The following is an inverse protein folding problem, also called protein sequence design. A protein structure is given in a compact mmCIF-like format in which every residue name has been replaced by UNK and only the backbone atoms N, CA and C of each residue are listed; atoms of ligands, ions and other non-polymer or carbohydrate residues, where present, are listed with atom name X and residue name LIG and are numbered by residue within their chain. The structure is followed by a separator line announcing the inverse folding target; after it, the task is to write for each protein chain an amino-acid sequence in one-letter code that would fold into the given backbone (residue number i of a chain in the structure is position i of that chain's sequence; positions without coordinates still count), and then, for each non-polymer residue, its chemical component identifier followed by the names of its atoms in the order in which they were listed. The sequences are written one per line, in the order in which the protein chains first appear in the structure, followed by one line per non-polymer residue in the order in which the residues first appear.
data_IF_289724121178
#
_entry.id   IF_289724121178
#
_cell.length_a   1.000
_cell.length_b   1.000
_cell.length_c   1.000
_cell.angle_alpha   90.00
_cell.angle_beta   90.00
_cell.angle_gamma   90.00
#
_symmetry.space_group_name_H-M   'P 1'
#
loop_
_entity.id
_entity.type
_entity.pdbx_description
1 polymer ?
#
# COMPACT_ATOMS: atom_id res chain seq x y z
N UNK A 1 -8.79 -25.77 4.68
CA UNK A 1 -8.05 -26.42 4.46
C UNK A 1 -8.81 -28.12 4.99
N UNK A 2 -8.88 -27.92 6.37
CA UNK A 2 -10.05 -29.05 6.83
C UNK A 2 -11.90 -28.44 7.35
N UNK A 3 -11.90 -27.16 6.55
CA UNK A 3 -12.98 -27.22 6.64
C UNK A 3 -13.45 -26.49 4.50
N UNK A 4 -12.88 -27.64 4.19
CA UNK A 4 -12.74 -28.16 2.78
C UNK A 4 -13.64 -29.04 2.72
N UNK A 5 -14.51 -29.64 2.19
CA UNK A 5 -15.10 -31.02 2.27
C UNK A 5 -14.65 -31.59 1.37
N UNK A 6 -13.83 -31.35 0.49
CA UNK A 6 -13.20 -32.01 -0.40
C UNK A 6 -11.61 -32.38 -0.23
N UNK A 7 -11.08 -32.27 1.32
CA UNK A 7 -9.82 -32.54 2.51
C UNK A 7 -9.65 -33.33 2.97
N UNK A 8 -9.32 -34.93 2.70
CA UNK A 8 -9.19 -35.71 3.26
C UNK A 8 -8.25 -35.65 4.47
N UNK A 9 -7.45 -36.94 4.80
CA UNK A 9 -6.76 -36.87 5.77
C UNK A 9 -5.48 -36.58 5.13
N UNK A 10 -4.81 -35.83 6.30
CA UNK A 10 -3.43 -34.38 5.96
C UNK A 10 -2.61 -35.39 6.71
N UNK A 11 -1.17 -35.22 5.65
CA UNK A 11 -0.16 -35.46 6.60
C UNK A 11 0.64 -34.36 7.51
N UNK A 12 0.73 -35.05 8.75
CA UNK A 12 1.53 -34.17 9.96
C UNK A 12 2.16 -32.84 9.65
N UNK A 13 2.77 -32.81 8.47
CA UNK A 13 3.77 -32.20 8.46
C UNK A 13 3.11 -30.85 7.28
N UNK A 14 2.19 -30.92 7.04
CA UNK A 14 1.17 -30.36 6.13
C UNK A 14 0.75 -28.84 6.59
N UNK A 15 0.26 -28.54 7.79
CA UNK A 15 0.27 -27.91 8.19
C UNK A 15 1.41 -26.37 8.41
N UNK A 16 2.20 -27.25 8.80
CA UNK A 16 3.77 -26.64 9.03
C UNK A 16 4.43 -25.92 8.04
N UNK A 17 4.19 -26.81 6.91
CA UNK A 17 4.73 -26.07 5.77
C UNK A 17 3.77 -25.34 5.11
N UNK A 18 2.59 -25.13 4.93
CA UNK A 18 1.67 -23.87 4.72
C UNK A 18 1.76 -22.97 5.50
N UNK A 19 2.05 -22.95 6.59
CA UNK A 19 2.09 -21.94 7.68
C UNK A 19 3.45 -21.21 7.29
N UNK A 20 4.64 -21.85 6.66
CA UNK A 20 5.90 -21.39 6.16
C UNK A 20 5.58 -19.94 5.10
N UNK A 21 4.95 -21.38 4.16
CA UNK A 21 4.51 -20.97 3.07
C UNK A 21 3.60 -19.26 2.67
N UNK A 22 2.95 -19.25 4.14
CA UNK A 22 2.09 -18.27 4.21
C UNK A 22 3.07 -17.16 4.95
N UNK A 23 3.82 -17.09 5.73
CA UNK A 23 4.46 -16.83 6.17
C UNK A 23 5.68 -15.76 4.67
N UNK A 24 5.89 -16.82 3.94
CA UNK A 24 7.08 -15.98 2.64
C UNK A 24 6.10 -15.57 1.70
N UNK A 25 5.16 -15.86 1.82
CA UNK A 25 3.97 -15.30 0.73
C UNK A 25 3.39 -13.67 1.36
N UNK A 26 3.36 -13.65 2.50
CA UNK A 26 3.21 -12.44 3.17
C UNK A 26 4.24 -11.57 3.23
N UNK A 27 5.79 -12.19 3.07
CA UNK A 27 6.77 -11.28 2.60
C UNK A 27 6.90 -10.96 1.37
N UNK A 28 6.95 -11.71 0.70
CA UNK A 28 7.15 -11.53 -0.71
C UNK A 28 6.03 -10.12 -1.18
N UNK A 29 5.01 -10.67 -0.74
CA UNK A 29 3.80 -9.31 -1.09
C UNK A 29 3.51 -7.96 -0.56
N UNK A 30 4.39 -8.07 0.52
CA UNK A 30 4.78 -6.49 1.38
C UNK A 30 5.99 -6.14 0.44
N UNK A 31 7.03 -6.51 0.16
CA UNK A 31 7.78 -6.26 0.00
C UNK A 31 8.24 -5.63 -1.84
N UNK A 32 7.23 -6.36 -2.63
CA UNK A 32 7.17 -5.83 -3.68
C UNK A 32 5.97 -4.49 -3.57
N UNK A 33 5.42 -4.55 -2.86
CA UNK A 33 4.40 -3.17 -2.60
C UNK A 33 4.98 -2.35 -2.54
N UNK A 34 6.19 -2.37 -1.28
CA UNK A 34 6.92 -1.34 -0.66
C UNK A 34 7.84 -1.25 -1.41
N UNK A 35 8.56 -2.09 -2.66
CA UNK A 35 9.15 -1.44 -4.04
C UNK A 35 8.09 -0.32 -4.74
N UNK A 36 6.66 -0.95 -5.58
CA UNK A 36 6.38 0.18 -5.63
C UNK A 36 5.81 1.46 -5.20
N UNK A 37 5.67 1.77 -3.97
CA UNK A 37 5.07 2.78 -2.89
C UNK A 37 6.78 3.74 -3.14
N UNK A 38 8.19 2.88 -2.70
CA UNK A 38 9.16 3.59 -3.28
C UNK A 38 9.73 4.22 -4.59
N UNK A 39 9.24 3.32 -5.34
CA UNK A 39 8.95 3.53 -7.17
C UNK A 39 8.55 5.14 -7.19
N UNK A 40 7.51 5.81 -6.38
CA UNK A 40 6.49 6.64 -6.29
C UNK A 40 6.97 7.65 -5.32
N UNK A 41 8.22 7.41 -4.85
CA UNK A 41 8.58 8.60 -3.65
C UNK A 41 7.64 8.16 -2.56
N UNK A 42 6.61 7.83 -2.29
CA UNK A 42 5.92 7.73 -1.30
C UNK A 42 6.40 7.08 0.17
N UNK A 43 6.22 8.34 0.99
CA UNK A 43 7.27 7.46 2.61
C UNK A 43 6.20 6.48 3.41
N UNK A 44 4.89 6.34 2.66
CA UNK A 44 3.99 5.44 3.45
C UNK A 44 2.98 4.49 2.42
N UNK A 45 3.24 3.30 2.64
CA UNK A 45 2.52 1.98 2.03
C UNK A 45 1.30 2.33 2.19
N UNK A 46 0.48 2.29 0.81
CA UNK A 46 -0.86 2.57 1.18
C UNK A 46 -1.72 1.65 0.33
N UNK A 47 -3.47 1.09 0.32
CA UNK A 47 -4.14 0.25 -0.21
C UNK A 47 -3.70 0.12 -1.99
N UNK A 48 -3.42 1.68 -2.34
CA UNK A 48 -3.25 2.13 -3.89
C UNK A 48 -2.20 1.07 -4.20
N UNK A 49 -0.90 1.27 -3.84
CA UNK A 49 0.11 0.50 -3.90
C UNK A 49 0.07 -1.00 -4.04
N UNK A 50 -0.87 -1.34 -3.09
CA UNK A 50 -0.78 -3.72 -3.14
C UNK A 50 -1.77 -3.43 -4.28
N UNK A 51 -2.64 -2.93 -4.57
CA UNK A 51 -3.57 -2.82 -5.79
C UNK A 51 -2.73 -2.75 -6.89
N UNK A 52 -2.13 -2.25 -6.88
CA UNK A 52 -0.88 -1.85 -8.20
C UNK A 52 0.04 -3.24 -8.65
N UNK A 53 0.56 -3.30 -7.27
CA UNK A 53 1.13 -4.53 -7.08
C UNK A 53 0.67 -5.96 -7.61
N UNK A 54 -0.08 -5.97 -7.10
CA UNK A 54 -1.40 -7.04 -7.36
C UNK A 54 -1.76 -7.71 -9.09
N UNK A 55 -2.07 -6.39 -9.44
CA UNK A 55 -2.09 -5.91 -10.97
C UNK A 55 -1.53 -6.22 -11.83
N UNK A 56 -0.12 -6.45 -11.57
CA UNK A 56 1.31 -6.09 -11.89
C UNK A 56 1.69 -7.23 -12.18
N UNK A 57 2.11 -8.28 -11.02
CA UNK A 57 2.49 -9.32 -10.42
C UNK A 57 2.07 -10.43 -11.08
N UNK A 58 1.94 -11.45 -11.78
CA UNK A 58 1.40 -12.66 -12.29
C UNK A 58 0.81 -13.29 -11.36
N UNK A 59 2.17 -13.66 -10.26
CA UNK A 59 1.77 -14.75 -9.09
C UNK A 59 1.13 -14.19 -7.91
N UNK A 60 0.50 -13.15 -8.41
CA UNK A 60 -0.43 -12.83 -7.48
C UNK A 60 -1.99 -12.17 -8.15
N UNK A 61 -2.02 -12.86 -9.50
CA UNK A 61 -3.45 -12.36 -10.15
C UNK A 61 -4.85 -13.53 -9.00
N UNK A 62 -4.61 -14.58 -8.55
CA UNK A 62 -5.76 -14.89 -7.41
C UNK A 62 -6.15 -13.84 -6.37
N UNK A 63 -5.87 -12.37 -6.21
CA UNK A 63 -5.94 -11.72 -5.13
C UNK A 63 -6.63 -10.49 -6.13
N UNK A 64 -6.54 -10.24 -7.46
CA UNK A 64 -7.27 -9.49 -8.13
C UNK A 64 -8.71 -9.40 -7.73
N UNK A 65 -9.32 -10.41 -7.84
CA UNK A 65 -10.93 -9.99 -7.19
C UNK A 65 -10.99 -9.47 -5.99
N UNK A 66 -10.37 -9.85 -4.99
CA UNK A 66 -9.99 -8.89 -3.42
C UNK A 66 -10.00 -7.44 -3.67
N UNK A 67 -8.94 -7.26 -4.58
CA UNK A 67 -8.62 -5.71 -4.71
C UNK A 67 -10.02 -5.25 -6.00
N UNK A 68 -10.76 -5.62 -6.51
CA UNK A 68 -11.21 -5.33 -7.42
C UNK A 68 -12.44 -3.54 -7.33
N UNK A 69 -12.52 -3.58 -5.67
CA UNK A 69 -13.61 -2.56 -5.52
C UNK A 69 -12.85 -1.75 -4.63
N UNK A 70 -11.40 -1.70 -4.86
CA UNK A 70 -10.55 -0.36 -4.79
C UNK A 70 -10.19 0.58 -5.35
N UNK A 71 -10.86 2.01 -5.03
CA UNK A 71 -10.36 2.39 -6.27
C UNK A 71 -8.92 2.98 -6.94
N UNK A 72 -8.93 2.90 -8.57
CA UNK A 72 -7.41 2.98 -8.89
C UNK A 72 -6.84 4.20 -8.65
N UNK A 73 -5.76 3.80 -7.91
CA UNK A 73 -4.48 4.81 -7.98
C UNK A 73 -4.65 6.23 -8.66
N UNK A 74 -4.57 7.20 -8.74
CA UNK A 74 -4.90 8.65 -9.89
C UNK A 74 -3.28 8.46 -10.09
N UNK A 75 -3.28 8.00 -11.30
CA UNK A 75 -1.41 8.33 -11.83
C UNK A 75 -1.01 9.40 -11.46
N UNK A 76 -1.03 10.39 -10.35
CA UNK A 76 -0.38 11.90 -10.06
C UNK A 76 1.14 11.47 -10.81
N UNK A 77 1.20 12.17 -12.27
CA UNK A 77 2.23 12.26 -12.96
C UNK A 77 3.00 13.48 -12.42
N UNK A 78 3.86 13.00 -10.74
CA UNK A 78 4.33 13.89 -10.45
C UNK A 78 6.07 14.05 -10.59
N UNK A 79 6.00 14.37 -12.04
CA UNK A 79 7.00 15.23 -12.36
C UNK A 79 7.03 17.01 -12.10
N UNK A 80 6.85 17.12 -10.61
CA UNK A 80 7.03 18.08 -10.25
C UNK A 80 6.96 18.60 -8.95
N UNK A 81 8.01 18.96 -8.32
CA UNK A 81 7.68 19.35 -6.83
C UNK A 81 9.30 19.56 -5.67
N UNK A 82 10.06 20.11 -6.29
CA UNK A 82 11.10 20.57 -5.33
C UNK A 82 10.51 21.08 -3.88
N UNK A 83 11.72 20.60 -2.90
CA UNK A 83 12.01 20.73 -1.81
C UNK A 83 11.68 22.11 -1.66
N UNK A 84 10.36 22.81 -0.87
CA UNK A 84 11.03 23.94 -0.05
C UNK A 84 10.17 23.85 0.98
N UNK A 85 11.32 23.91 1.96
CA UNK A 85 11.21 24.49 3.61
C UNK A 85 10.19 25.67 3.58
N UNK A 86 9.15 26.05 4.15
CA UNK A 86 9.31 27.90 4.96
C UNK A 86 8.83 27.29 6.36
N UNK A 87 9.69 27.67 6.92
CA UNK A 87 9.13 27.90 8.21
C UNK A 87 8.85 29.52 8.40
N UNK A 88 8.17 30.04 9.65
CA UNK A 88 7.93 31.50 10.18
C UNK A 88 7.20 32.24 8.85
N UNK A 89 5.97 32.69 9.24
CA UNK A 89 5.90 34.43 9.21
C UNK A 89 4.41 34.03 10.14
N UNK A 90 4.69 33.75 11.67
CA UNK A 90 3.48 34.83 12.26
C UNK A 90 3.85 36.93 11.95
N UNK A 91 2.57 37.18 11.63
CA UNK A 91 2.05 37.94 11.99
C UNK A 91 0.83 39.19 12.25
N UNK A 92 0.47 39.30 13.10
CA UNK A 92 -0.03 40.38 14.07
C UNK A 92 -0.75 41.25 12.96
N UNK A 93 -2.34 41.10 13.73
CA UNK A 93 -3.28 42.04 13.11
C UNK A 93 -3.24 43.13 14.46
N UNK A 94 -2.49 44.51 14.25
CA UNK A 94 -2.23 44.86 14.75
C UNK A 94 -3.10 46.39 14.76
N UNK A 95 -4.46 46.20 14.79
CA UNK A 95 -5.33 47.45 15.00
C UNK A 95 -4.93 49.16 14.28
N UNK A 96 -5.75 49.40 13.83
CA UNK A 96 -5.72 50.85 13.04
C UNK A 96 -7.49 51.89 13.29
N UNK A 97 -7.43 51.98 14.70
CA UNK A 97 -8.76 53.31 14.93
C UNK A 97 -8.26 54.61 13.80
N UNK A 98 -9.44 55.00 13.62
CA UNK A 98 -9.67 56.57 13.53
C UNK A 98 -9.44 57.43 12.43
N UNK A 99 -10.20 57.78 11.64
CA UNK A 99 -11.26 59.16 11.34
C UNK A 99 -9.80 59.94 10.65
N UNK A 100 -10.33 60.49 9.37
CA UNK A 100 -10.85 62.08 9.57
C UNK A 100 -12.66 61.93 9.38
#
# INVERSE_FOLDING_TARGET
MQLDEDVGKVAQATPILISKALELFMQSLIDQSCQESRSRNAKRLTVAHLKKTIEKVEQFDFLKDIVASIPDPLESNEESGNQKSRSSKRNTAKIKEEQP
#
